data_IF_944957940807
#
_entry.id   IF_944957940807
#
_cell.length_a   1.000
_cell.length_b   1.000
_cell.length_c   1.000
_cell.angle_alpha   90.00
_cell.angle_beta   90.00
_cell.angle_gamma   90.00
#
_symmetry.space_group_name_H-M   'P 1'
#
loop_
_entity.id
_entity.type
_entity.pdbx_description
1 polymer ?
#
# COMPACT_ATOMS: atom_id res chain seq x y z
N UNK A 1 -40.08 7.65 13.35
CA UNK A 1 -40.87 6.49 13.54
C UNK A 1 -40.30 5.31 12.74
N UNK A 2 -40.20 4.46 13.51
CA UNK A 2 -39.21 3.29 12.96
C UNK A 2 -40.32 2.21 12.48
N UNK A 3 -40.44 1.99 11.48
CA UNK A 3 -40.73 0.93 10.33
C UNK A 3 -40.67 -0.98 11.12
N UNK A 4 -41.79 -1.19 11.55
CA UNK A 4 -41.80 -2.52 12.52
C UNK A 4 -43.00 -3.06 12.65
N UNK A 5 -43.17 -4.05 12.86
CA UNK A 5 -44.20 -4.95 13.00
C UNK A 5 -45.58 -3.74 13.56
N UNK A 6 -45.27 -3.48 15.10
CA UNK A 6 -46.22 -2.75 15.99
C UNK A 6 -46.81 -1.71 14.92
N UNK A 7 -45.94 -0.72 14.55
CA UNK A 7 -46.34 0.36 13.25
C UNK A 7 -47.17 -0.50 12.64
N UNK A 8 -47.06 -1.65 11.75
CA UNK A 8 -47.53 -2.25 10.97
C UNK A 8 -49.18 -2.56 11.74
N UNK A 9 -49.10 -2.95 12.46
CA UNK A 9 -50.59 -3.50 13.06
C UNK A 9 -51.20 -2.06 13.83
N UNK A 10 -50.71 -1.05 14.09
CA UNK A 10 -51.55 0.07 14.59
C UNK A 10 -51.82 0.54 13.26
N UNK A 11 -51.32 0.50 12.24
CA UNK A 11 -52.21 1.26 10.63
C UNK A 11 -53.11 0.26 10.06
N UNK A 12 -52.74 -0.95 10.23
CA UNK A 12 -54.19 -2.23 10.03
C UNK A 12 -55.33 -1.98 10.67
N UNK A 13 -55.32 -1.87 12.17
CA UNK A 13 -56.14 -2.06 13.38
C UNK A 13 -56.35 -0.69 13.19
N UNK A 14 -56.37 0.48 12.23
CA UNK A 14 -56.84 1.97 13.13
C UNK A 14 -58.30 2.02 12.02
N UNK A 15 -59.25 2.01 13.06
CA UNK A 15 -60.81 1.86 12.58
C UNK A 15 -60.94 3.25 11.43
N UNK A 16 -60.30 4.67 11.56
CA UNK A 16 -60.45 5.49 10.80
C UNK A 16 -59.41 6.23 9.58
N UNK A 17 -60.40 5.77 8.59
CA UNK A 17 -59.39 5.83 7.33
C UNK A 17 -59.03 6.63 7.06
N UNK A 18 -59.25 7.95 7.10
CA UNK A 18 -58.51 9.11 7.08
C UNK A 18 -56.88 9.43 7.88
N UNK A 19 -56.64 9.03 9.09
CA UNK A 19 -56.20 7.95 9.66
C UNK A 19 -55.02 7.44 8.94
N UNK A 20 -55.91 6.43 8.97
CA UNK A 20 -54.72 5.20 8.14
C UNK A 20 -54.07 5.36 7.09
N UNK A 21 -54.70 6.19 6.52
CA UNK A 21 -54.78 6.85 4.92
C UNK A 21 -53.46 7.40 5.21
N UNK A 22 -53.33 8.21 6.44
CA UNK A 22 -52.30 9.50 6.35
C UNK A 22 -50.76 8.92 7.13
N UNK A 23 -51.35 7.78 7.80
CA UNK A 23 -50.11 6.89 8.51
C UNK A 23 -49.00 5.97 7.26
N UNK A 24 -49.86 5.55 6.10
CA UNK A 24 -49.78 5.03 4.80
C UNK A 24 -48.74 6.20 4.10
N UNK A 25 -49.33 7.29 4.21
CA UNK A 25 -48.41 8.28 3.14
C UNK A 25 -46.90 8.43 4.35
N UNK A 26 -47.17 8.75 5.37
CA UNK A 26 -45.92 9.19 6.35
C UNK A 26 -44.98 7.73 6.11
N UNK A 27 -45.29 6.73 5.76
CA UNK A 27 -44.48 5.15 5.59
C UNK A 27 -43.91 5.22 4.63
N UNK A 28 -44.72 5.96 3.22
CA UNK A 28 -44.20 5.53 1.97
C UNK A 28 -43.04 6.88 1.92
N UNK A 29 -43.48 7.79 2.45
CA UNK A 29 -42.34 9.17 2.78
C UNK A 29 -40.75 8.41 3.17
N UNK A 30 -41.47 7.90 4.65
CA UNK A 30 -40.30 7.81 5.28
C UNK A 30 -38.96 6.43 4.39
N UNK A 31 -39.70 5.75 4.27
CA UNK A 31 -39.35 4.79 3.26
C UNK A 31 -37.98 5.19 1.86
N UNK A 32 -39.57 6.31 1.23
CA UNK A 32 -39.04 6.77 0.20
C UNK A 32 -37.68 8.06 0.82
N UNK A 33 -37.59 8.68 1.78
CA UNK A 33 -36.59 9.02 2.05
C UNK A 33 -35.66 8.34 2.20
N UNK A 34 -35.41 6.81 2.95
CA UNK A 34 -34.46 5.90 3.23
C UNK A 34 -33.53 5.87 1.85
N UNK A 35 -34.40 5.49 0.51
CA UNK A 35 -33.77 5.06 -0.66
C UNK A 35 -32.70 5.95 -0.84
N UNK A 36 -33.49 7.48 -0.69
CA UNK A 36 -32.87 8.48 -1.07
C UNK A 36 -31.25 8.33 -0.30
N UNK A 37 -31.06 8.22 1.11
CA UNK A 37 -29.83 8.07 1.98
C UNK A 37 -29.21 7.05 1.35
N UNK A 38 -29.99 5.64 1.43
CA UNK A 38 -28.98 4.64 0.41
C UNK A 38 -28.61 4.90 -0.85
N UNK A 39 -28.79 5.77 -1.52
CA UNK A 39 -28.40 6.47 -2.78
C UNK A 39 -27.09 7.12 -2.28
N UNK A 40 -27.52 8.00 -1.79
CA UNK A 40 -26.28 9.04 -1.04
C UNK A 40 -25.06 8.05 -0.98
N UNK A 41 -25.58 7.15 0.36
CA UNK A 41 -24.22 6.01 0.50
C UNK A 41 -23.70 5.18 -0.51
N UNK A 42 -24.36 5.20 -1.89
CA UNK A 42 -23.62 4.35 -2.55
C UNK A 42 -22.45 5.17 -3.50
N UNK A 43 -23.08 6.13 -3.35
CA UNK A 43 -22.44 7.58 -4.15
C UNK A 43 -21.03 7.79 -3.40
N UNK A 44 -21.35 7.88 -2.33
CA UNK A 44 -20.08 8.29 -1.58
C UNK A 44 -19.32 6.96 -1.35
N UNK A 45 -19.59 5.97 -1.17
CA UNK A 45 -18.81 4.87 -1.20
C UNK A 45 -17.97 4.67 -2.66
N UNK A 46 -18.59 4.50 -3.63
CA UNK A 46 -18.13 4.79 -5.30
C UNK A 46 -16.98 5.64 -4.84
N UNK A 47 -16.84 6.92 -4.75
CA UNK A 47 -16.13 8.06 -4.84
C UNK A 47 -14.84 7.24 -3.88
N UNK A 48 -15.13 6.99 -2.41
CA UNK A 48 -14.40 6.69 -2.05
C UNK A 48 -13.23 5.41 -2.12
N UNK A 49 -13.80 4.47 -2.63
CA UNK A 49 -13.26 3.49 -3.55
C UNK A 49 -12.62 3.85 -4.67
N UNK A 50 -12.99 4.81 -5.20
CA UNK A 50 -12.02 5.55 -6.50
C UNK A 50 -10.64 5.83 -5.66
N UNK A 51 -10.71 6.81 -4.80
CA UNK A 51 -9.76 7.58 -4.20
C UNK A 51 -8.78 6.29 -3.69
N UNK A 52 -9.17 4.94 -2.85
CA UNK A 52 -8.28 3.94 -2.45
C UNK A 52 -8.05 3.17 -3.57
N UNK A 53 -8.93 3.03 -4.85
CA UNK A 53 -8.18 2.13 -6.17
C UNK A 53 -7.07 3.26 -6.87
N UNK A 54 -6.95 4.10 -6.65
CA UNK A 54 -6.19 5.69 -6.89
C UNK A 54 -5.30 5.03 -6.29
N UNK A 55 -5.00 5.02 -4.66
CA UNK A 55 -3.61 4.89 -3.53
C UNK A 55 -3.14 3.73 -3.91
N UNK A 56 -4.13 2.27 -4.34
CA UNK A 56 -3.67 1.04 -4.63
C UNK A 56 -2.64 0.85 -5.86
N UNK A 57 -2.77 1.92 -6.80
CA UNK A 57 -2.11 1.94 -7.77
C UNK A 57 -0.58 2.93 -7.99
N UNK A 58 -1.11 4.06 -6.86
CA UNK A 58 -0.01 4.65 -6.49
C UNK A 58 1.11 3.89 -5.80
N UNK A 59 0.99 2.85 -4.68
CA UNK A 59 1.65 2.07 -4.01
C UNK A 59 2.16 0.69 -4.56
N UNK A 60 1.55 0.31 -5.50
CA UNK A 60 2.22 -0.56 -6.57
C UNK A 60 2.94 -0.27 -7.45
N UNK A 61 2.61 0.96 -7.83
CA UNK A 61 4.14 1.75 -8.67
C UNK A 61 5.35 1.66 -7.80
N UNK A 62 5.34 2.38 -6.39
CA UNK A 62 6.21 2.58 -5.31
C UNK A 62 7.01 1.08 -5.65
N UNK A 63 6.37 -0.08 -5.24
CA UNK A 63 7.01 -1.27 -4.62
C UNK A 63 7.61 -1.45 -6.54
N UNK A 64 6.87 -1.29 -7.10
CA UNK A 64 8.14 -1.72 -8.48
C UNK A 64 9.19 -0.88 -8.31
N UNK A 65 9.13 0.55 -8.21
CA UNK A 65 10.36 1.02 -8.37
C UNK A 65 11.37 0.74 -7.06
N UNK A 66 10.74 0.42 -5.79
CA UNK A 66 11.68 -0.56 -4.80
C UNK A 66 12.50 -2.05 -5.06
N UNK A 67 11.61 -2.55 -5.81
CA UNK A 67 12.16 -3.66 -6.56
C UNK A 67 13.56 -3.51 -7.69
N UNK A 68 12.83 -2.52 -8.49
CA UNK A 68 13.97 -2.19 -9.75
C UNK A 68 15.39 -1.84 -8.79
N UNK A 69 15.20 -0.91 -7.47
CA UNK A 69 16.17 0.06 -6.75
C UNK A 69 16.81 -1.36 -6.06
N UNK A 70 16.04 -2.67 -6.05
CA UNK A 70 16.73 -3.36 -5.14
C UNK A 70 17.64 -4.43 -6.23
N UNK A 71 17.12 -4.43 -7.39
CA UNK A 71 17.87 -5.23 -8.34
C UNK A 71 19.24 -4.51 -8.86
N UNK A 72 19.14 -3.28 -8.90
CA UNK A 72 20.77 -2.61 -8.63
C UNK A 72 21.65 -2.76 -7.79
N UNK A 73 21.05 -2.44 -6.75
CA UNK A 73 22.10 -2.56 -5.75
C UNK A 73 22.36 -4.29 -5.55
N UNK A 74 21.72 -5.26 -5.71
CA UNK A 74 22.04 -6.56 -5.74
C UNK A 74 23.02 -6.74 -6.87
N UNK A 75 23.16 -6.29 -8.53
CA UNK A 75 23.92 -6.34 -9.56
C UNK A 75 25.21 -5.33 -8.94
N UNK A 76 25.07 -4.24 -7.90
CA UNK A 76 26.44 -3.71 -7.34
C UNK A 76 27.20 -4.27 -6.47
N UNK A 77 26.29 -4.99 -5.13
CA UNK A 77 27.11 -6.12 -4.24
C UNK A 77 27.82 -7.08 -4.94
N UNK A 78 27.42 -7.98 -6.09
CA UNK A 78 27.75 -8.89 -7.07
C UNK A 78 29.10 -8.17 -7.81
N UNK A 79 28.90 -7.55 -8.48
CA UNK A 79 30.25 -6.62 -8.97
C UNK A 79 30.74 -6.23 -7.79
N UNK A 80 30.96 -5.71 -6.53
CA UNK A 80 31.83 -5.44 -5.62
C UNK A 80 32.40 -6.59 -5.00
N UNK A 81 31.54 -7.93 -4.78
CA UNK A 81 32.37 -8.88 -4.53
C UNK A 81 33.36 -9.65 -5.32
N UNK A 82 33.30 -9.18 -6.56
CA UNK A 82 33.95 -10.26 -7.24
C UNK A 82 35.31 -9.72 -7.81
N UNK A 83 35.32 -7.93 -7.07
CA UNK A 83 36.60 -7.20 -7.26
C UNK A 83 37.17 -7.26 -5.79
N UNK A 84 36.87 -7.33 -4.77
CA UNK A 84 36.96 -7.62 -3.66
C UNK A 84 37.89 -8.90 -3.53
N UNK A 85 37.04 -10.45 -4.43
CA UNK A 85 38.04 -11.74 -4.43
C UNK A 85 39.42 -11.37 -5.35
N UNK A 86 39.17 -10.75 -6.23
CA UNK A 86 40.38 -10.05 -7.30
C UNK A 86 41.59 -9.55 -6.57
N UNK A 87 40.95 -8.38 -5.43
CA UNK A 87 41.71 -7.97 -4.81
C UNK A 87 42.32 -8.67 -3.49
N UNK A 88 41.74 -9.76 -2.91
CA UNK A 88 42.41 -10.54 -2.16
C UNK A 88 43.46 -11.33 -2.73
N UNK A 89 43.19 -12.19 -3.99
CA UNK A 89 43.98 -12.92 -4.49
C UNK A 89 45.07 -11.71 -5.58
N UNK A 90 45.11 -10.66 -5.87
CA UNK A 90 45.89 -9.71 -5.82
C UNK A 90 47.12 -9.47 -4.63
N UNK A 91 46.60 -9.17 -2.87
CA UNK A 91 47.51 -9.14 -2.06
C UNK A 91 47.96 -10.41 -1.55
N UNK A 92 46.86 -11.64 -1.77
CA UNK A 92 48.48 -13.40 -1.33
C UNK A 92 49.24 -13.21 -2.52
N UNK A 93 49.12 -12.43 -3.53
CA UNK A 93 50.75 -12.81 -4.64
C UNK A 93 51.75 -12.16 -4.28
N UNK A 94 51.05 -10.40 -3.82
CA UNK A 94 52.19 -9.59 -3.40
C UNK A 94 52.71 -9.74 -2.42
N UNK A 95 51.65 -10.36 -0.94
CA UNK A 95 52.43 -11.10 -0.19
C UNK A 95 53.70 -11.95 -0.02
N UNK A 96 53.25 -12.91 -1.15
CA UNK A 96 54.30 -13.99 -1.76
C UNK A 96 55.67 -13.49 -2.29
N UNK A 97 55.65 -12.27 -3.19
CA UNK A 97 56.49 -11.86 -3.90
C UNK A 97 57.32 -11.47 -2.59
N UNK A 98 56.69 -10.41 -1.79
CA UNK A 98 57.24 -9.17 -0.53
C UNK A 98 58.00 -10.74 0.37
N UNK A 99 57.53 -11.67 0.75
CA UNK A 99 58.36 -12.53 1.16
C UNK A 99 59.80 -12.73 0.80
N UNK A 100 59.89 -13.90 -0.72
CA UNK A 100 61.07 -13.79 -1.59
C UNK A 100 62.02 -12.25 -1.40
N UNK A 101 61.64 -11.48 -1.97
CA UNK A 101 62.38 -10.19 -1.87
C UNK A 101 62.93 -10.05 -0.43
N UNK A 102 62.18 -10.13 0.69
CA UNK A 102 62.79 -10.07 2.16
C UNK A 102 63.58 -10.65 1.92
N UNK A 103 63.96 -12.00 1.92
CA UNK A 103 64.78 -13.05 2.00
C UNK A 103 65.74 -12.37 1.51
N UNK A 104 65.62 -12.34 -0.27
CA UNK A 104 66.45 -11.46 -1.07
C UNK A 104 67.57 -10.04 -0.55
N UNK A 105 67.14 -8.98 -0.26
CA UNK A 105 67.00 -8.04 0.42
C UNK A 105 68.12 -8.18 1.63
N UNK A 106 67.56 -9.17 2.66
CA UNK A 106 69.12 -9.64 3.66
C UNK A 106 70.23 -10.76 3.43
N UNK A 107 70.00 -10.98 2.28
CA UNK A 107 71.19 -11.62 1.83
C UNK A 107 72.32 -10.63 0.75
N UNK A 108 71.75 -9.35 0.51
CA UNK A 108 72.40 -8.01 -0.01
C UNK A 108 72.84 -7.63 0.83
N UNK A 109 71.93 -7.61 1.96
CA UNK A 109 72.69 -7.15 3.45
C UNK A 109 73.66 -7.57 3.58
N UNK A 110 73.99 -8.65 3.74
CA UNK A 110 74.73 -9.26 4.81
C UNK A 110 75.96 -9.54 3.86
N UNK A 111 76.28 -9.87 2.35
CA UNK A 111 76.98 -9.40 1.45
C UNK A 111 77.58 -7.91 1.48
N UNK A 112 76.67 -6.69 1.61
CA UNK A 112 77.55 -5.49 1.61
C UNK A 112 78.18 -5.34 3.07
N UNK A 113 77.62 -5.79 4.11
CA UNK A 113 78.86 -5.45 5.52
C UNK A 113 79.76 -6.56 5.30
N UNK A 114 79.56 -7.48 4.47
CA UNK A 114 80.92 -8.57 4.56
C UNK A 114 82.07 -7.81 3.61
N UNK A 115 81.73 -7.63 2.54
CA UNK A 115 82.47 -6.36 1.33
C UNK A 115 83.28 -5.10 2.15
N UNK A 116 82.08 -4.75 2.71
CA UNK A 116 82.69 -3.16 3.98
C UNK A 116 83.79 -3.46 5.09
N UNK A 117 83.12 -4.52 5.46
CA UNK A 117 84.28 -5.36 6.35
C UNK A 117 85.71 -5.04 5.68
N UNK A 118 85.70 -6.19 4.75
CA UNK A 118 86.79 -6.46 4.08
C UNK A 118 87.36 -5.47 3.24
N UNK A 119 86.88 -4.66 2.37
CA UNK A 119 87.49 -2.88 2.24
C UNK A 119 88.44 -2.35 3.18
N UNK A 120 87.37 -2.24 4.49
CA UNK A 120 88.22 -1.59 5.65
C UNK A 120 89.18 -2.18 6.04
N UNK A 121 89.46 -3.36 6.24
CA UNK A 121 90.67 -3.80 6.84
C UNK A 121 91.97 -3.75 5.65
N UNK A 122 91.75 -3.99 4.27
CA UNK A 122 92.66 -3.60 3.09
C UNK A 122 92.66 -2.70 2.49
N UNK A 123 92.37 -1.47 3.14
CA UNK A 123 92.38 0.11 2.05
C UNK A 123 93.29 0.47 3.11
N UNK A 124 94.30 0.36 3.55
CA UNK A 124 95.88 0.82 3.79
C UNK A 124 96.63 -0.05 1.92
N UNK A 125 96.50 -0.80 1.76
CA UNK A 125 97.03 -1.71 0.94
C UNK A 125 96.66 -1.28 -0.52
N UNK A 126 97.46 -0.10 -1.51
CA UNK A 126 96.75 0.40 -2.31
C UNK A 126 96.38 -0.63 -3.42
N UNK A 127 96.54 -1.10 -4.02
CA UNK A 127 96.50 -2.71 -5.22
C UNK A 127 95.68 -2.88 -4.42
N UNK A 128 95.31 -3.87 -3.37
CA UNK A 128 93.98 -4.68 -2.76
C UNK A 128 93.30 -3.74 -2.72
N UNK A 129 93.12 -2.82 -1.81
CA UNK A 129 91.68 -1.43 -1.88
C UNK A 129 91.45 -1.03 -2.88
N UNK A 130 91.62 -0.83 -4.61
CA UNK A 130 91.04 -0.45 -5.52
C UNK A 130 90.28 -2.32 -5.64
N UNK A 131 90.92 -3.18 -5.72
CA UNK A 131 90.05 -3.97 -6.27
C UNK A 131 88.46 -4.09 -5.02
N UNK A 132 89.13 -4.48 -4.13
CA UNK A 132 88.10 -4.35 -3.15
C UNK A 132 86.89 -3.30 -3.04
N UNK A 133 87.04 -2.27 -2.97
CA UNK A 133 86.24 -0.92 -3.49
C UNK A 133 85.39 -0.91 -4.47
N UNK A 134 85.79 -1.67 -5.24
CA UNK A 134 84.90 -2.15 -6.59
C UNK A 134 83.75 -3.28 -6.00
N UNK A 135 84.76 -3.84 -5.33
CA UNK A 135 83.15 -5.04 -5.06
C UNK A 135 82.30 -4.75 -3.75
N UNK A 136 82.84 -3.54 -2.89
CA UNK A 136 81.55 -3.22 -2.25
C UNK A 136 80.67 -2.05 -2.92
N UNK A 137 81.54 -1.21 -3.89
CA UNK A 137 80.18 -0.35 -4.31
C UNK A 137 79.29 -1.32 -5.33
N UNK A 138 79.77 -2.73 -5.90
CA UNK A 138 78.85 -3.69 -6.48
C UNK A 138 77.56 -3.72 -5.48
N UNK A 139 78.44 -4.49 -4.00
CA UNK A 139 77.17 -4.76 -3.13
C UNK A 139 76.52 -3.57 -2.66
N UNK A 140 76.99 -2.65 -2.11
CA UNK A 140 75.93 -1.31 -1.91
C UNK A 140 75.28 -1.06 -3.20
N UNK A 141 75.56 -0.76 -4.41
CA UNK A 141 73.88 -0.13 -5.05
C UNK A 141 73.40 -1.34 -5.26
N UNK A 142 73.95 -2.66 -5.61
CA UNK A 142 72.49 -4.00 -5.47
C UNK A 142 71.53 -3.73 -3.85
N UNK A 143 72.50 -3.53 -3.08
CA UNK A 143 71.78 -3.59 -2.03
C UNK A 143 70.80 -1.99 -2.31
N UNK A 144 70.84 -1.56 -2.66
CA UNK A 144 70.07 -0.18 -2.56
C UNK A 144 68.91 -0.51 -3.72
N UNK A 145 69.12 -0.89 -4.77
CA UNK A 145 68.18 -1.35 -5.63
C UNK A 145 67.10 -2.67 -5.02
N UNK A 146 67.84 -3.61 -4.08
CA UNK A 146 66.81 -4.67 -3.22
C UNK A 146 65.94 -4.08 -2.58
N UNK A 147 66.14 -3.00 -1.68
CA UNK A 147 65.92 -2.09 -0.98
C UNK A 147 64.60 -1.37 -1.11
N UNK A 148 64.92 -0.80 -2.69
CA UNK A 148 64.23 -0.11 -3.30
C UNK A 148 62.99 -0.84 -3.71
N UNK A 149 63.00 -1.64 -4.30
CA UNK A 149 62.05 -3.06 -4.36
C UNK A 149 61.51 -3.20 -3.56
N UNK A 150 61.97 -3.52 -2.10
CA UNK A 150 61.23 -3.66 -1.03
C UNK A 150 60.34 -3.00 -0.62
N UNK A 151 60.69 -1.71 -1.00
CA UNK A 151 60.48 -0.48 -0.11
C UNK A 151 58.92 -0.55 -1.15
N UNK A 152 58.82 -0.69 -2.65
CA UNK A 152 58.01 -0.26 -3.75
C UNK A 152 57.11 -1.45 -3.08
N UNK A 153 57.33 -2.59 -3.25
CA UNK A 153 56.33 -3.80 -3.03
C UNK A 153 55.50 -3.90 -1.63
N UNK A 154 56.27 -3.25 -0.39
CA UNK A 154 55.09 -2.84 0.72
C UNK A 154 54.28 -2.12 0.64
N UNK A 155 54.72 -0.26 -0.35
CA UNK A 155 54.03 0.14 -0.68
C UNK A 155 52.51 -0.51 -1.53
N UNK A 156 52.43 -1.17 -2.33
CA UNK A 156 51.71 -1.83 -3.59
C UNK A 156 50.78 -2.76 -2.60
N UNK A 157 51.36 -3.61 -1.56
CA UNK A 157 50.53 -4.22 -0.10
C UNK A 157 49.63 -3.21 0.01
N UNK A 158 50.36 -2.19 0.83
CA UNK A 158 49.40 -0.90 1.53
C UNK A 158 48.02 -1.05 0.63
N UNK A 159 48.39 -0.67 -0.61
CA UNK A 159 47.54 0.17 -1.45
C UNK A 159 46.44 -0.84 -2.03
N UNK A 160 46.87 -1.96 -2.08
CA UNK A 160 45.38 -3.15 -2.17
C UNK A 160 45.07 -3.46 -0.54
N UNK A 161 45.53 -3.77 0.38
CA UNK A 161 44.90 -3.26 1.91
C UNK A 161 43.63 -2.33 1.95
N UNK A 162 43.79 -0.89 1.88
CA UNK A 162 43.42 0.07 1.77
C UNK A 162 42.11 0.24 0.77
N UNK A 163 42.35 -0.82 -0.09
CA UNK A 163 41.12 -0.83 -1.53
C UNK A 163 40.23 -1.61 -0.82
N UNK A 164 40.82 -3.06 -0.26
CA UNK A 164 39.79 -4.31 0.31
C UNK A 164 39.15 -3.53 1.41
N UNK A 165 39.68 -2.02 2.18
CA UNK A 165 39.16 -1.72 3.29
C UNK A 165 37.66 -0.96 2.98
N UNK A 166 38.15 -0.23 1.45
CA UNK A 166 37.38 0.67 0.95
C UNK A 166 36.13 -0.29 0.72
N UNK A 167 36.35 -1.43 -0.45
CA UNK A 167 35.30 -2.01 -1.10
C UNK A 167 34.04 -2.73 0.07
N UNK A 168 34.99 -3.11 1.27
CA UNK A 168 34.13 -3.76 2.68
C UNK A 168 33.05 -3.17 3.08
N UNK A 169 33.61 -1.82 3.66
CA UNK A 169 32.87 -0.19 3.85
C UNK A 169 31.90 -0.66 2.52
N UNK A 170 31.88 -0.53 1.30
CA UNK A 170 31.15 0.12 0.17
C UNK A 170 30.06 -1.17 0.31
N UNK A 171 30.59 -2.87 0.67
CA UNK A 171 29.62 -3.46 0.67
C UNK A 171 28.51 -3.78 1.64
N UNK A 172 29.00 -3.13 2.80
CA UNK A 172 28.30 -3.21 4.23
C UNK A 172 26.90 -2.10 3.94
N UNK A 173 27.46 -1.03 3.13
CA UNK A 173 26.19 0.09 3.06
C UNK A 173 25.95 -0.46 1.98
N UNK A 174 25.50 -0.88 1.06
CA UNK A 174 25.19 -1.48 0.00
C UNK A 174 24.17 -2.55 1.11
N UNK A 175 23.98 -3.50 2.07
CA UNK A 175 23.38 -4.49 2.37
C UNK A 175 22.66 -3.38 3.68
N UNK A 176 23.00 -2.43 3.98
CA UNK A 176 22.15 -1.23 4.99
C UNK A 176 20.88 -1.00 4.21
N UNK A 177 21.48 -0.17 2.94
CA UNK A 177 20.55 0.12 2.16
C UNK A 177 19.21 -0.66 1.42
N UNK A 178 19.62 -2.14 1.41
CA UNK A 178 19.05 -3.36 0.64
C UNK A 178 17.97 -3.35 1.82
N UNK A 179 18.06 -3.77 3.11
CA UNK A 179 17.79 -3.44 4.45
C UNK A 179 16.43 -2.29 4.37
N UNK A 180 16.44 -1.51 4.29
CA UNK A 180 15.86 -0.33 4.39
C UNK A 180 14.59 -0.11 3.43
N UNK A 181 15.00 -0.92 1.92
CA UNK A 181 14.69 -0.89 0.68
C UNK A 181 13.45 -2.15 1.18
N UNK A 182 13.79 -3.15 1.83
CA UNK A 182 13.11 -4.05 2.33
C UNK A 182 12.11 -3.50 3.14
N UNK A 183 12.22 -2.79 4.02
CA UNK A 183 11.74 -2.34 5.64
C UNK A 183 10.62 -1.79 4.44
N UNK A 184 10.68 -0.72 3.84
CA UNK A 184 9.81 0.13 3.01
C UNK A 184 8.89 -0.26 2.22
N UNK A 185 9.05 -1.44 1.45
CA UNK A 185 8.74 -2.61 0.66
C UNK A 185 7.36 -3.01 1.37
N UNK A 186 7.77 -3.88 2.62
CA UNK A 186 7.22 -4.02 3.72
C UNK A 186 6.23 -3.58 3.90
N UNK A 187 6.27 -1.87 4.34
CA UNK A 187 4.94 -1.17 5.00
C UNK A 187 4.24 -0.94 3.84
N UNK A 188 4.75 -0.56 2.48
CA UNK A 188 3.53 -0.63 1.64
C UNK A 188 2.89 -2.08 1.19
N UNK A 189 3.27 -2.50 1.41
CA UNK A 189 2.33 -3.86 1.25
C UNK A 189 1.26 -4.31 2.84
N UNK A 190 1.61 -3.43 3.78
CA UNK A 190 0.95 -3.59 4.86
C UNK A 190 -0.10 -2.75 4.41
N UNK A 191 -0.07 -1.70 4.11
CA UNK A 191 -0.56 -0.72 3.67
C UNK A 191 -1.68 -1.11 2.42
N UNK A 192 -1.61 -2.05 1.70
CA UNK A 192 -2.30 -2.35 0.57
C UNK A 192 -3.08 -3.40 1.12
N UNK A 193 -2.49 -4.13 2.26
CA UNK A 193 -3.92 -5.01 2.60
C UNK A 193 -4.41 -4.46 3.92
N UNK A 194 -4.35 -3.26 4.26
CA UNK A 194 -5.11 -2.59 5.01
C UNK A 194 -6.20 -1.34 4.04
N UNK A 195 -5.65 -1.37 3.09
CA UNK A 195 -6.78 -0.45 1.68
C UNK A 195 -7.86 -1.53 1.50
N UNK A 196 -7.37 -3.07 1.24
CA UNK A 196 -8.11 -4.27 1.15
C UNK A 196 -8.99 -4.06 1.74
N UNK A 197 -9.25 -4.19 2.65
CA UNK A 197 -9.84 -4.22 4.12
C UNK A 197 -11.07 -3.60 3.49
N UNK A 198 -10.73 -2.31 3.89
CA UNK A 198 -11.64 -0.98 3.74
C UNK A 198 -12.43 -1.30 2.39
N UNK A 199 -11.79 -1.21 0.97
CA UNK A 199 -12.45 -1.97 -0.44
C UNK A 199 -13.63 -2.76 0.34
N UNK A 200 -13.18 -3.84 0.98
CA UNK A 200 -13.93 -5.16 1.42
C UNK A 200 -15.16 -4.56 1.56
N UNK A 201 -15.07 -3.89 2.97
CA UNK A 201 -15.94 -3.22 3.88
C UNK A 201 -16.86 -2.81 2.92
N UNK A 202 -16.02 -1.53 2.55
CA UNK A 202 -17.66 -0.85 1.50
C UNK A 202 -18.32 -1.12 0.62
N UNK A 203 -17.58 -2.36 -0.41
CA UNK A 203 -18.29 -3.50 -1.29
C UNK A 203 -19.35 -4.24 -0.18
N UNK A 204 -19.29 -4.57 0.77
CA UNK A 204 -20.52 -5.13 1.18
C UNK A 204 -21.07 -4.65 1.79
N UNK A 205 -20.80 -3.26 2.43
CA UNK A 205 -22.07 -2.51 2.75
C UNK A 205 -22.74 -1.77 1.54
N UNK A 206 -21.80 -1.85 0.28
CA UNK A 206 -22.85 -1.81 -0.89
C UNK A 206 -24.14 -2.57 -1.41
N UNK A 207 -23.50 -3.87 -1.61
CA UNK A 207 -24.10 -5.09 -1.83
C UNK A 207 -25.48 -5.26 -0.57
N UNK A 208 -25.33 -5.24 0.05
CA UNK A 208 -26.14 -5.03 1.11
C UNK A 208 -27.61 -3.94 1.30
N UNK A 209 -26.99 -2.55 0.89
CA UNK A 209 -27.70 -1.40 1.11
C UNK A 209 -28.51 -1.44 -0.44
N UNK A 210 -28.00 -1.76 -1.38
CA UNK A 210 -28.35 -2.21 -2.63
C UNK A 210 -29.23 -3.09 -2.78
N UNK A 211 -28.97 -4.37 -1.78
CA UNK A 211 -30.21 -5.30 -1.93
C UNK A 211 -31.58 -5.22 -0.96
N UNK A 212 -31.35 -3.93 0.19
CA UNK A 212 -32.11 -3.05 0.79
C UNK A 212 -33.14 -2.82 0.04
N UNK A 213 -32.57 -2.22 -0.75
CA UNK A 213 -33.48 -1.09 -1.38
C UNK A 213 -34.67 -2.25 -2.17
N UNK A 214 -33.86 -2.95 -2.81
CA UNK A 214 -34.68 -3.91 -4.05
C UNK A 214 -35.87 -4.90 -3.16
N UNK A 215 -35.21 -5.60 -1.94
CA UNK A 215 -35.94 -6.67 -1.37
C UNK A 215 -36.67 -5.92 -0.60
N UNK A 216 -36.41 -4.94 0.61
CA UNK A 216 -37.20 -4.49 1.59
C UNK A 216 -38.05 -3.32 1.46
N UNK A 217 -37.11 -2.51 1.04
CA UNK A 217 -37.90 -0.98 0.47
C UNK A 217 -39.04 -1.05 -0.44
N UNK A 218 -38.65 -2.21 -1.77
CA UNK A 218 -39.60 -1.75 -2.50
C UNK A 218 -40.94 -2.70 -1.84
N UNK A 219 -40.54 -4.11 -1.62
CA UNK A 219 -41.89 -4.76 -0.65
C UNK A 219 -42.58 -3.55 -0.16
N UNK A 220 -42.10 -2.95 0.53
CA UNK A 220 -42.93 -2.53 1.51
C UNK A 220 -43.97 -1.26 1.05
N UNK A 221 -42.94 -0.42 -0.01
CA UNK A 221 -44.06 0.31 -1.05
C UNK A 221 -44.63 0.20 -2.12
N UNK A 222 -44.72 -1.42 -2.24
CA UNK A 222 -45.57 -2.09 -3.23
C UNK A 222 -47.18 -2.29 -2.68
N UNK A 223 -46.32 -2.87 -1.15
CA UNK A 223 -47.37 -3.08 -0.45
C UNK A 223 -48.55 -1.98 0.54
N UNK A 224 -47.89 -1.22 0.63
CA UNK A 224 -48.58 0.17 1.37
C UNK A 224 -49.28 1.21 0.00
N UNK A 225 -48.41 0.73 -0.87
CA UNK A 225 -49.78 1.72 -2.29
C UNK A 225 -50.64 0.69 -2.63
N UNK A 226 -50.71 -0.20 -2.55
CA UNK A 226 -52.16 -1.34 -3.02
C UNK A 226 -52.74 -1.34 -1.81
N UNK A 227 -52.62 -0.88 -0.63
CA UNK A 227 -53.33 -0.52 0.70
C UNK A 227 -53.84 0.78 0.29
N UNK A 228 -53.25 1.97 0.01
CA UNK A 228 -53.71 3.11 -0.17
C UNK A 228 -54.46 3.32 -1.28
N UNK A 229 -54.37 2.47 -2.17
CA UNK A 229 -54.88 2.35 -3.73
C UNK A 229 -56.44 1.58 -3.47
N UNK A 230 -56.75 0.43 -2.87
CA UNK A 230 -57.74 -0.36 -1.97
C UNK A 230 -58.22 -0.04 -1.02
N UNK A 231 -58.95 1.42 -0.70
CA UNK A 231 -59.64 1.54 0.72
C UNK A 231 -61.22 0.58 0.93
N UNK A 232 -61.58 0.04 -0.12
CA UNK A 232 -62.60 -0.34 -0.06
C UNK A 232 -62.17 -2.07 0.44
N UNK A 233 -62.17 -2.46 1.59
CA UNK A 233 -62.28 -3.13 2.59
C UNK A 233 -63.65 -3.91 2.57
N UNK A 234 -64.45 -4.49 1.31
CA UNK A 234 -65.49 -5.36 1.19
C UNK A 234 -65.10 -6.97 1.33
N UNK A 235 -65.13 -7.33 2.69
CA UNK A 235 -65.06 -9.10 2.76
C UNK A 235 -65.90 -9.45 1.55
N UNK A 236 -65.62 -10.00 0.47
CA UNK A 236 -66.66 -10.62 -0.55
C UNK A 236 -66.46 -12.11 0.03
N UNK A 237 -67.89 -12.27 0.59
CA UNK A 237 -68.12 -13.22 1.23
C UNK A 237 -68.05 -14.76 0.28
N UNK A 238 -66.94 -14.45 -1.17
CA UNK A 238 -67.23 -15.75 -2.75
C UNK A 238 -66.18 -15.51 -3.25
N UNK A 239 -64.40 -15.29 -2.44
CA UNK A 239 -63.50 -16.23 -3.12
C UNK A 239 -63.15 -16.33 -2.04
N UNK A 240 -62.46 -17.91 -2.19
CA UNK A 240 -62.07 -18.77 -1.72
C UNK A 240 -60.79 -17.93 -0.91
N UNK A 241 -59.66 -17.26 -1.59
CA UNK A 241 -59.02 -16.20 -1.12
C UNK A 241 -58.96 -14.87 -0.29
N UNK A 242 -59.15 -14.52 0.48
CA UNK A 242 -59.34 -12.89 0.49
C UNK A 242 -57.85 -12.05 0.08
N UNK A 243 -58.09 -11.59 -1.23
CA UNK A 243 -56.72 -10.73 -1.92
C UNK A 243 -56.26 -9.88 -0.53
N UNK A 244 -57.15 -8.78 -0.06
CA UNK A 244 -57.22 -7.69 1.12
C UNK A 244 -56.05 -8.86 2.09
N UNK A 245 -56.41 -9.77 2.30
CA UNK A 245 -55.45 -10.31 3.84
C UNK A 245 -54.58 -10.66 3.03
N UNK A 246 -54.14 -11.20 2.13
CA UNK A 246 -53.11 -11.40 1.26
C UNK A 246 -52.05 -9.98 1.64
N UNK A 247 -52.42 -8.99 1.14
CA UNK A 247 -51.91 -8.09 1.02
C UNK A 247 -51.51 -7.31 2.65
N UNK A 248 -52.54 -7.26 3.55
CA UNK A 248 -52.37 -7.02 4.64
C UNK A 248 -51.20 -7.78 5.31
N UNK A 249 -51.04 -9.21 5.17
CA UNK A 249 -49.91 -10.20 5.90
C UNK A 249 -48.93 -9.55 5.09
N UNK A 250 -48.67 -9.30 3.78
CA UNK A 250 -47.60 -9.23 3.38
C UNK A 250 -47.29 -7.93 3.71
N UNK A 251 -48.10 -6.83 3.67
CA UNK A 251 -47.33 -5.81 4.12
C UNK A 251 -46.77 -5.47 5.83
N UNK A 252 -47.87 -6.36 6.82
CA UNK A 252 -47.04 -6.82 7.88
C UNK A 252 -45.83 -7.31 8.19
N UNK A 253 -45.21 -8.46 7.35
CA UNK A 253 -44.01 -9.18 7.11
C UNK A 253 -43.26 -8.40 6.94
N UNK A 254 -43.29 -7.51 5.29
CA UNK A 254 -42.31 -6.56 4.77
C UNK A 254 -42.20 -5.17 5.71
N UNK A 255 -42.52 -4.98 6.70
CA UNK A 255 -42.60 -3.70 7.83
C UNK A 255 -41.90 -4.64 9.20
N UNK A 256 -42.17 -5.50 9.01
CA UNK A 256 -40.87 -6.34 9.93
C UNK A 256 -39.79 -6.98 9.63
N UNK A 257 -39.58 -7.32 8.46
CA UNK A 257 -38.55 -7.70 7.84
C UNK A 257 -37.77 -6.51 7.20
N UNK A 258 -38.02 -4.89 6.82
CA UNK A 258 -37.85 -3.76 7.04
C UNK A 258 -36.95 -3.20 8.02
N UNK A 259 -37.48 -3.69 9.28
CA UNK A 259 -37.42 -2.46 10.15
C UNK A 259 -36.13 -3.33 10.67
N UNK A 260 -35.90 -4.87 10.91
CA UNK A 260 -34.96 -5.48 11.16
C UNK A 260 -33.64 -5.60 10.46
N UNK A 261 -33.92 -5.56 8.96
CA UNK A 261 -33.28 -5.14 8.17
C UNK A 261 -32.04 -4.28 7.98
N UNK A 262 -32.98 -3.10 8.34
CA UNK A 262 -32.50 -1.27 8.48
C UNK A 262 -31.66 -1.20 9.80
N UNK A 263 -31.98 -2.12 11.01
CA UNK A 263 -31.68 -2.03 12.23
C UNK A 263 -29.93 -2.95 12.12
N UNK A 264 -30.09 -3.71 11.21
CA UNK A 264 -28.75 -4.49 11.05
C UNK A 264 -27.82 -3.52 10.30
N UNK A 265 -28.39 -3.31 9.48
CA UNK A 265 -27.44 -2.19 8.46
C UNK A 265 -27.21 -1.08 8.94
N UNK A 266 -28.24 -0.20 9.90
CA UNK A 266 -27.37 0.99 10.64
C UNK A 266 -26.45 0.18 11.98
N UNK A 267 -26.60 -1.04 12.21
CA UNK A 267 -25.68 -1.25 13.08
C UNK A 267 -24.15 -1.08 12.43
N UNK A 268 -23.96 -1.35 11.37
CA UNK A 268 -22.73 -1.71 10.41
C UNK A 268 -22.23 -0.73 9.69
N UNK A 269 -23.25 -0.10 8.63
CA UNK A 269 -23.06 1.08 7.64
C UNK A 269 -23.80 2.16 7.80
N UNK A 270 -23.83 2.75 9.12
CA UNK A 270 -24.25 4.14 9.79
C UNK A 270 -23.05 5.09 9.15
N UNK A 271 -23.91 6.04 8.49
CA UNK A 271 -22.90 6.88 7.84
C UNK A 271 -22.63 7.90 8.68
N UNK A 272 -22.91 8.19 10.17
CA UNK A 272 -22.97 9.09 11.22
C UNK A 272 -21.42 8.08 11.67
N UNK A 273 -21.42 7.14 11.70
CA UNK A 273 -20.40 6.21 12.79
C UNK A 273 -19.54 6.13 12.33
N UNK A 274 -19.49 5.83 10.48
CA UNK A 274 -18.87 4.92 10.15
C UNK A 274 -17.03 5.84 10.05
N UNK A 275 -15.76 5.37 10.59
CA UNK A 275 -14.57 5.89 10.13
C UNK A 275 -13.80 5.60 9.76
N UNK A 276 -14.09 6.28 8.19
CA UNK A 276 -13.25 5.83 6.86
C UNK A 276 -12.01 6.68 6.55
N UNK A 277 -11.12 6.72 6.35
CA UNK A 277 -10.09 7.66 5.69
C UNK A 277 -10.44 7.88 4.12
N UNK A 278 -10.60 9.49 4.06
CA UNK A 278 -11.02 9.98 2.54
C UNK A 278 -9.83 11.36 2.78
N UNK A 279 -9.89 11.42 1.49
CA UNK A 279 -8.98 12.51 0.97
C UNK A 279 -10.40 14.06 0.48
N UNK A 280 -10.07 15.11 1.12
CA UNK A 280 -11.31 16.00 0.50
C UNK A 280 -10.65 16.91 -0.61
N UNK A 281 -11.82 16.61 -1.48
CA UNK A 281 -11.60 17.53 -2.72
C UNK A 281 -11.31 18.89 -2.61
N UNK A 282 -11.66 19.36 -1.92
CA UNK A 282 -11.73 21.02 -1.42
C UNK A 282 -10.34 21.40 -0.65
N UNK A 283 -9.59 20.49 0.40
CA UNK A 283 -8.66 21.31 1.11
C UNK A 283 -7.61 20.60 0.88
N UNK A 284 -7.55 19.10 0.50
CA UNK A 284 -6.44 18.37 0.09
C UNK A 284 -5.90 17.62 0.52
N UNK A 285 -7.07 17.49 1.89
CA UNK A 285 -6.36 17.34 3.31
C UNK A 285 -6.72 15.51 3.20
N UNK A 286 -6.18 14.63 4.11
CA UNK A 286 -7.16 13.41 4.77
C UNK A 286 -7.85 13.43 5.92
N UNK A 287 -8.76 13.23 6.10
CA UNK A 287 -9.99 13.20 7.15
C UNK A 287 -10.57 11.43 7.43
N UNK A 288 -11.06 11.56 8.53
CA UNK A 288 -11.45 10.28 9.15
C UNK A 288 -13.05 10.64 9.33
N UNK A 289 -13.80 9.76 8.95
CA UNK A 289 -15.19 10.10 9.14
C UNK A 289 -16.05 9.65 7.74
N UNK A 290 -17.62 9.70 7.47
CA UNK A 290 -17.78 10.04 6.32
C UNK A 290 -18.24 11.41 5.64
N UNK A 291 -17.67 11.59 4.31
CA UNK A 291 -17.75 12.58 4.01
C UNK A 291 -19.13 12.87 3.27
N UNK A 292 -19.38 14.33 3.35
CA UNK A 292 -20.39 14.96 2.40
C UNK A 292 -20.22 15.29 1.06
N UNK A 293 -21.49 15.15 0.20
CA UNK A 293 -21.18 14.81 -1.50
C UNK A 293 -21.93 16.14 -1.67
N UNK A 294 -20.88 17.17 -2.55
CA UNK A 294 -21.55 17.85 -3.32
C UNK A 294 -21.33 17.93 -4.85
N UNK A 295 -22.07 17.92 -5.91
CA UNK A 295 -21.68 17.43 -7.35
C UNK A 295 -20.19 16.83 -8.01
N UNK A 296 -19.99 15.71 -7.58
CA UNK A 296 -19.05 14.76 -7.46
C UNK A 296 -17.96 14.77 -6.49
N UNK A 297 -17.93 15.28 -5.82
CA UNK A 297 -16.73 15.77 -5.25
C UNK A 297 -17.03 15.57 -3.31
N UNK A 298 -15.85 14.73 -3.01
CA UNK A 298 -15.91 14.43 -1.52
C UNK A 298 -15.73 15.20 -0.39
N UNK A 299 -16.58 15.91 0.51
CA UNK A 299 -16.25 17.40 1.13
C UNK A 299 -16.12 17.05 2.67
N UNK A 300 -14.84 17.39 3.41
CA UNK A 300 -14.68 17.41 4.75
C UNK A 300 -16.16 18.19 5.81
N UNK A 301 -16.20 18.14 7.00
CA UNK A 301 -17.27 18.50 7.73
C UNK A 301 -17.16 20.19 7.75
N UNK A 302 -16.00 20.40 7.73
CA UNK A 302 -15.55 22.28 7.54
C UNK A 302 -15.81 22.77 6.10
N UNK A 303 -15.20 22.28 5.22
CA UNK A 303 -15.54 22.54 3.63
C UNK A 303 -16.92 22.76 3.60
N UNK A 304 -17.82 21.36 3.87
CA UNK A 304 -19.09 21.55 3.89
C UNK A 304 -19.61 22.81 4.51
N UNK A 305 -19.37 23.49 5.38
CA UNK A 305 -20.08 24.62 6.26
C UNK A 305 -19.58 25.96 5.68
N UNK A 306 -18.20 25.81 5.07
CA UNK A 306 -18.27 27.17 4.59
C UNK A 306 -18.57 27.46 2.99
N UNK A 307 -18.85 26.57 1.90
CA UNK A 307 -19.83 26.73 1.23
C UNK A 307 -21.08 26.85 1.08
N UNK A 308 -21.68 28.02 1.17
CA UNK A 308 -22.92 28.78 0.89
C UNK A 308 -23.84 27.49 0.11
N UNK A 309 -25.10 26.43 0.94
CA UNK A 309 -25.56 25.97 0.03
C UNK A 309 -26.32 26.42 -1.12
N UNK A 310 -25.92 26.17 -2.49
CA UNK A 310 -26.35 26.45 -3.45
C UNK A 310 -26.34 24.68 -4.16
N UNK A 311 -27.88 24.65 -4.02
CA UNK A 311 -28.90 23.16 -5.07
C UNK A 311 -28.25 21.61 -4.46
N UNK A 312 -28.74 20.99 -3.28
CA UNK A 312 -28.82 20.12 -3.59
C UNK A 312 -29.71 19.10 -4.41
N UNK A 313 -28.91 18.50 -5.01
CA UNK A 313 -29.41 18.21 -6.55
C UNK A 313 -30.59 17.32 -5.87
N UNK A 314 -31.61 18.20 -7.00
CA UNK A 314 -33.09 16.59 -7.00
C UNK A 314 -32.78 15.80 -7.66
N UNK A 315 -32.27 14.10 -7.32
CA UNK A 315 -32.01 13.17 -8.24
C UNK A 315 -33.31 13.24 -8.74
N UNK A 316 -33.16 13.20 -10.37
CA UNK A 316 -34.29 12.96 -11.44
C UNK A 316 -34.41 11.19 -11.20
N UNK A 317 -36.06 11.23 -11.38
CA UNK A 317 -36.18 9.88 -10.86
C UNK A 317 -36.09 8.86 -12.64
N UNK A 318 -35.37 9.18 -13.75
CA UNK A 318 -34.65 8.85 -14.76
C UNK A 318 -33.93 7.95 -14.71
N UNK A 319 -32.72 8.44 -13.57
CA UNK A 319 -31.47 8.20 -13.54
C UNK A 319 -31.42 6.52 -12.35
N UNK A 320 -32.55 6.35 -12.01
CA UNK A 320 -32.32 4.99 -11.38
C UNK A 320 -32.65 3.99 -12.58
N UNK A 321 -33.13 4.14 -13.21
CA UNK A 321 -33.65 2.39 -14.12
C UNK A 321 -32.12 2.50 -15.39
N UNK A 322 -31.83 3.18 -15.78
CA UNK A 322 -30.52 3.36 -16.52
C UNK A 322 -29.29 2.80 -15.70
N UNK A 323 -29.44 3.31 -14.22
CA UNK A 323 -28.06 3.16 -13.44
C UNK A 323 -28.16 1.28 -13.24
N UNK A 324 -29.28 0.83 -12.97
CA UNK A 324 -29.63 -0.52 -12.77
C UNK A 324 -29.17 -1.65 -13.97
N UNK A 325 -29.25 -0.98 -15.37
CA UNK A 325 -28.53 -1.65 -16.51
C UNK A 325 -27.54 -1.50 -17.02
N UNK A 326 -27.04 -0.01 -16.19
CA UNK A 326 -25.40 -0.20 -16.21
C UNK A 326 -24.50 -1.38 -15.49
N UNK A 327 -25.12 -1.38 -13.93
CA UNK A 327 -24.81 -2.01 -12.94
C UNK A 327 -24.38 -3.75 -13.64
N UNK A 328 -25.80 -4.22 -14.17
CA UNK A 328 -25.98 -5.49 -14.75
C UNK A 328 -25.05 -5.87 -15.95
N UNK A 329 -24.08 -4.67 -16.64
CA UNK A 329 -23.26 -4.94 -17.64
C UNK A 329 -21.82 -4.74 -17.13
N UNK A 330 -22.04 -4.08 -16.00
CA UNK A 330 -20.21 -4.36 -15.34
C UNK A 330 -20.12 -5.73 -14.48
N UNK A 331 -20.89 -6.29 -13.98
CA UNK A 331 -21.17 -7.59 -13.11
C UNK A 331 -21.30 -8.76 -13.76
N UNK A 332 -21.92 -8.72 -15.09
CA UNK A 332 -21.92 -9.77 -15.60
C UNK A 332 -20.32 -10.60 -16.72
N UNK A 333 -19.64 -9.78 -16.29
CA UNK A 333 -18.24 -10.00 -17.29
C UNK A 333 -17.15 -11.23 -16.00
N UNK A 334 -17.88 -11.71 -15.18
CA UNK A 334 -16.88 -12.73 -14.25
C UNK A 334 -17.48 -13.95 -13.89
N UNK A 335 -18.51 -14.68 -14.38
CA UNK A 335 -19.39 -16.19 -14.59
C UNK A 335 -19.37 -16.54 -15.58
N UNK A 336 -18.60 -16.29 -16.16
CA UNK A 336 -18.32 -17.62 -17.30
C UNK A 336 -16.64 -17.20 -17.53
N UNK A 337 -15.83 -18.30 -16.70
CA UNK A 337 -14.92 -19.11 -17.04
C UNK A 337 -14.70 -20.63 -16.45
#
# INVERSE_FOLDING_TARGET
MNINLDLAEMIIQTSDKAKQRTWLHKLVDQVQLRQRCIHIYLRTAQMIEAQYQQKMKDIESSIDRLNQQKECIDHEITHLNDHQQALEQRQTEVEHALFLIRREAQRYREKKTRCEQYYSRLCAVPILSRQYKTKYIKARDRNAQTEQHLSEMRHALDLCQNQLKVITKRITEQYMKQDQLCKQKSNSLDSLKRIEKVLHFLKQGSEFWSDFETYQAQVVLEAANYLLKNTRHKVSKRLTVDIDQIWIKAFKLACLEYGEREVYGDSRWNMDTLNISYDCSACQTSHTGWPKINQCQLLCSHCTQQKPAQSILPVSKSLSIAYLEQFKKIFHFKLLK
#
